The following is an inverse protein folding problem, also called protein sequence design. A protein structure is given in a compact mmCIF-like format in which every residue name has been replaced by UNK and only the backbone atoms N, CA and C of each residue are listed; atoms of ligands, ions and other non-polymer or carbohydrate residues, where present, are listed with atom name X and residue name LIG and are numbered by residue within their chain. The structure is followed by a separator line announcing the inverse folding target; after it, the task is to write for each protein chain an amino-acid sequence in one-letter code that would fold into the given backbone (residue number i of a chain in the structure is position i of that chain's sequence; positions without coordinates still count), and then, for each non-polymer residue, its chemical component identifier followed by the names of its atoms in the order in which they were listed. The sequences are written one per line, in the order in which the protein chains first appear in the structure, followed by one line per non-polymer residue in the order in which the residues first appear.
data_IF_850680073246
#
_entry.id   IF_850680073246
#
_cell.length_a   1.000
_cell.length_b   1.000
_cell.length_c   1.000
_cell.angle_alpha   90.00
_cell.angle_beta   90.00
_cell.angle_gamma   90.00
#
_symmetry.space_group_name_H-M   'P 1'
#
loop_
_entity.id
_entity.type
_entity.pdbx_description
1 polymer ?
#
# COMPACT_ATOMS: atom_id res chain seq x y z
N UNK A 1 -9.57 9.62 -10.16
CA UNK A 1 -9.81 11.32 -10.76
C UNK A 1 -11.02 11.32 -12.68
N UNK A 2 -10.67 10.66 -13.11
CA UNK A 2 -12.14 10.82 -13.91
C UNK A 2 -12.98 10.37 -13.70
N UNK A 3 -13.40 9.65 -12.66
CA UNK A 3 -14.77 9.46 -12.26
C UNK A 3 -15.22 10.80 -11.08
N UNK A 4 -14.29 11.69 -10.65
CA UNK A 4 -14.34 12.35 -9.75
C UNK A 4 -14.37 14.09 -10.82
N UNK A 5 -13.93 14.54 -12.14
CA UNK A 5 -14.37 15.36 -13.04
C UNK A 5 -15.53 15.41 -13.15
N UNK A 6 -16.35 13.75 -13.36
CA UNK A 6 -17.47 13.83 -14.26
C UNK A 6 -18.50 13.73 -13.38
N UNK A 7 -18.15 13.42 -11.87
CA UNK A 7 -19.26 13.54 -11.11
C UNK A 7 -19.32 14.77 -10.46
N UNK A 8 -18.65 16.03 -10.43
CA UNK A 8 -18.50 16.99 -9.79
C UNK A 8 -19.19 17.65 -10.65
N UNK A 9 -19.76 17.94 -11.46
CA UNK A 9 -21.53 18.94 -12.17
C UNK A 9 -22.77 18.36 -11.73
N UNK A 10 -22.42 17.11 -11.99
CA UNK A 10 -23.54 16.42 -11.22
C UNK A 10 -24.13 16.68 -9.63
N UNK A 11 -22.43 16.65 -8.88
CA UNK A 11 -23.01 16.96 -7.50
C UNK A 11 -23.04 18.63 -6.82
N UNK A 12 -22.91 19.31 -8.08
CA UNK A 12 -23.39 20.82 -7.76
C UNK A 12 -24.96 21.19 -8.51
N UNK A 13 -24.93 20.29 -9.45
CA UNK A 13 -26.33 20.61 -9.19
C UNK A 13 -27.06 19.98 -8.16
N UNK A 14 -27.06 18.87 -7.46
CA UNK A 14 -27.92 18.38 -6.49
C UNK A 14 -27.66 19.76 -5.20
N UNK A 15 -26.91 19.85 -4.94
CA UNK A 15 -26.82 21.42 -4.08
C UNK A 15 -27.60 22.48 -4.80
N UNK A 16 -27.39 22.78 -6.04
CA UNK A 16 -28.32 23.96 -6.60
C UNK A 16 -29.93 23.98 -7.12
N UNK A 17 -30.22 22.60 -7.10
CA UNK A 17 -31.32 22.28 -7.91
C UNK A 17 -32.26 23.00 -7.02
N UNK A 18 -32.19 23.09 -5.37
CA UNK A 18 -32.77 23.79 -4.46
C UNK A 18 -33.50 25.08 -4.90
N UNK A 19 -32.15 25.67 -5.55
CA UNK A 19 -32.62 27.28 -5.74
C UNK A 19 -32.96 27.60 -7.36
N UNK A 20 -33.29 26.36 -7.96
CA UNK A 20 -33.58 26.50 -8.99
C UNK A 20 -32.75 26.14 -10.05
N UNK A 21 -31.80 25.80 -10.04
CA UNK A 21 -30.13 25.81 -10.93
C UNK A 21 -30.45 24.19 -11.85
N UNK A 22 -29.92 24.09 -12.83
CA UNK A 22 -30.14 22.91 -13.66
C UNK A 22 -29.09 22.75 -15.06
N UNK A 23 -28.98 21.50 -14.84
CA UNK A 23 -27.80 21.23 -16.15
C UNK A 23 -28.77 21.57 -17.21
N UNK A 24 -27.97 22.29 -18.58
CA UNK A 24 -28.77 22.16 -19.70
C UNK A 24 -29.33 20.37 -20.61
N UNK A 25 -30.58 20.15 -20.64
CA UNK A 25 -31.30 18.61 -20.63
C UNK A 25 -31.21 17.79 -19.32
N UNK A 26 -31.14 18.29 -18.62
CA UNK A 26 -30.90 17.50 -17.45
C UNK A 26 -30.64 15.67 -17.06
N UNK A 27 -31.76 15.60 -18.31
CA UNK A 27 -31.70 13.24 -17.96
C UNK A 27 -30.83 13.24 -19.07
N UNK A 28 -30.67 14.04 -19.92
CA UNK A 28 -29.26 13.30 -20.85
C UNK A 28 -27.97 14.20 -20.56
N UNK A 29 -27.47 14.72 -20.06
CA UNK A 29 -26.34 15.42 -19.44
C UNK A 29 -26.37 14.41 -18.18
N UNK A 30 -27.15 14.03 -17.62
CA UNK A 30 -26.78 13.14 -16.84
C UNK A 30 -26.28 11.62 -17.05
N UNK A 31 -27.05 11.23 -18.36
CA UNK A 31 -26.98 10.04 -18.48
C UNK A 31 -25.59 9.79 -19.12
N UNK A 32 -24.96 10.58 -19.99
CA UNK A 32 -23.96 11.00 -20.58
C UNK A 32 -22.58 10.88 -19.17
N UNK A 33 -22.81 11.75 -18.64
CA UNK A 33 -21.58 11.53 -17.61
C UNK A 33 -21.75 10.74 -16.99
N UNK A 34 -22.92 10.17 -16.51
CA UNK A 34 -22.59 8.85 -15.62
C UNK A 34 -22.57 7.62 -16.34
N UNK A 35 -22.70 7.50 -17.93
CA UNK A 35 -22.10 6.51 -18.86
C UNK A 35 -20.19 6.61 -18.79
N UNK A 36 -19.81 7.58 -18.88
CA UNK A 36 -18.53 7.85 -18.68
C UNK A 36 -17.94 7.36 -17.38
N UNK A 37 -18.48 7.12 -16.36
CA UNK A 37 -18.10 6.90 -15.01
C UNK A 37 -18.44 5.43 -14.99
N UNK A 38 -19.69 4.88 -15.60
CA UNK A 38 -19.67 3.51 -15.06
C UNK A 38 -18.98 2.72 -16.67
N UNK A 39 -18.54 3.36 -17.75
CA UNK A 39 -17.65 2.58 -18.64
C UNK A 39 -15.75 2.50 -18.18
N UNK A 40 -15.64 3.80 -17.78
CA UNK A 40 -14.02 3.97 -17.46
C UNK A 40 -14.20 3.70 -15.79
N UNK A 41 -14.49 4.20 -14.90
CA UNK A 41 -14.17 3.93 -13.05
C UNK A 41 -14.70 2.80 -13.02
N UNK A 42 -15.79 2.00 -13.47
CA UNK A 42 -16.54 1.17 -12.88
C UNK A 42 -15.85 0.00 -13.03
N UNK A 43 -15.19 -0.13 -13.90
CA UNK A 43 -14.55 -1.49 -14.45
C UNK A 43 -13.61 -2.31 -13.30
N UNK A 44 -13.07 -1.78 -12.51
CA UNK A 44 -12.52 -2.58 -11.17
C UNK A 44 -13.80 -3.51 -11.11
N UNK A 45 -14.34 -3.01 -10.35
CA UNK A 45 -15.63 -3.32 -9.73
C UNK A 45 -16.01 -4.37 -10.37
N UNK A 46 -16.43 -4.39 -12.00
CA UNK A 46 -17.39 -5.09 -12.90
C UNK A 46 -16.12 -6.86 -13.04
N UNK A 47 -14.90 -6.21 -12.65
CA UNK A 47 -13.75 -7.21 -13.20
C UNK A 47 -13.97 -8.15 -11.92
N UNK A 48 -14.20 -7.44 -10.64
CA UNK A 48 -13.75 -8.15 -9.88
C UNK A 48 -15.17 -9.17 -9.34
N UNK A 49 -15.93 -8.34 -9.43
CA UNK A 49 -17.34 -8.99 -9.16
C UNK A 49 -17.44 -10.07 -10.31
N UNK A 50 -17.20 -10.19 -11.28
CA UNK A 50 -16.82 -11.28 -12.67
C UNK A 50 -16.21 -12.20 -11.93
N UNK A 51 -15.14 -11.75 -11.38
CA UNK A 51 -14.06 -13.14 -10.83
C UNK A 51 -14.40 -13.79 -9.37
N UNK A 52 -15.16 -12.93 -8.58
CA UNK A 52 -15.76 -13.56 -7.52
C UNK A 52 -17.31 -14.63 -7.78
N UNK A 53 -17.98 -14.10 -8.77
CA UNK A 53 -18.95 -14.46 -9.38
C UNK A 53 -18.69 -16.00 -10.07
N UNK A 54 -17.43 -16.28 -11.28
CA UNK A 54 -16.59 -17.40 -11.59
C UNK A 54 -16.28 -18.39 -9.95
N UNK A 55 -15.95 -17.51 -8.95
CA UNK A 55 -14.67 -18.46 -7.81
C UNK A 55 -16.27 -19.28 -7.06
N UNK A 56 -17.92 -18.46 -7.46
CA UNK A 56 -18.88 -19.11 -6.34
C UNK A 56 -18.53 -17.97 -5.06
N UNK A 57 -18.68 -16.85 -4.89
CA UNK A 57 -18.47 -15.99 -3.90
C UNK A 57 -18.77 -14.51 -4.18
N UNK A 58 -18.97 -13.78 -3.28
CA UNK A 58 -19.11 -12.66 -3.30
C UNK A 58 -18.29 -11.36 -2.32
N UNK A 59 -18.00 -10.61 -3.03
CA UNK A 59 -16.87 -9.31 -2.35
C UNK A 59 -17.95 -8.36 -2.40
N UNK A 60 -17.27 -7.38 -1.63
CA UNK A 60 -18.00 -5.77 -1.44
C UNK A 60 -18.08 -5.66 -2.89
N UNK A 61 -16.94 -5.64 -3.60
CA UNK A 61 -17.08 -5.25 -5.43
C UNK A 61 -18.08 -5.69 -5.74
N UNK A 62 -19.09 -6.94 -5.64
CA UNK A 62 -20.03 -7.39 -5.97
C UNK A 62 -21.43 -6.63 -6.29
N UNK A 63 -21.58 -6.18 -4.65
CA UNK A 63 -22.63 -5.41 -4.53
C UNK A 63 -22.62 -3.82 -4.47
N UNK A 64 -21.16 -3.30 -4.74
CA UNK A 64 -21.15 -2.39 -6.11
C UNK A 64 -21.50 -2.29 -7.10
N UNK A 65 -20.68 -3.40 -8.22
CA UNK A 65 -21.38 -3.82 -9.34
C UNK A 65 -22.68 -3.94 -9.84
N UNK A 66 -23.31 -4.85 -8.38
CA UNK A 66 -24.92 -5.23 -9.12
C UNK A 66 -25.57 -3.93 -8.64
N UNK A 67 -25.95 -3.08 -7.80
CA UNK A 67 -25.97 -2.50 -7.24
C UNK A 67 -26.32 -0.65 -8.14
N UNK A 68 -24.66 -0.54 -8.29
CA UNK A 68 -24.61 0.39 -9.45
C UNK A 68 -25.00 0.55 -10.89
N UNK A 69 -25.06 -1.04 -11.43
CA UNK A 69 -25.30 -1.31 -12.77
C UNK A 69 -27.00 -1.51 -12.67
N UNK A 70 -27.78 -2.03 -12.01
CA UNK A 70 -29.27 -2.06 -11.43
C UNK A 70 -29.84 -0.27 -11.71
N UNK A 71 -28.79 0.13 -10.59
CA UNK A 71 -29.88 1.77 -11.11
C UNK A 71 -29.20 2.49 -12.17
N UNK A 72 -28.12 2.20 -12.82
CA UNK A 72 -27.84 2.94 -13.93
C UNK A 72 -28.79 2.40 -15.09
N UNK A 73 -29.09 0.84 -15.36
CA UNK A 73 -30.13 0.17 -16.41
C UNK A 73 -31.23 0.62 -16.17
N UNK A 74 -32.05 0.80 -14.44
CA UNK A 74 -32.74 0.99 -13.89
C UNK A 74 -33.31 2.76 -14.87
N UNK A 75 -32.43 3.52 -14.94
CA UNK A 75 -32.24 4.87 -15.31
C UNK A 75 -32.56 4.84 -16.63
N UNK A 76 -32.01 4.11 -17.15
CA UNK A 76 -31.98 4.00 -19.10
C UNK A 76 -33.28 3.99 -19.02
N UNK A 77 -34.03 2.78 -18.44
CA UNK A 77 -35.54 2.75 -18.94
C UNK A 77 -36.82 3.75 -18.58
N UNK A 78 -36.11 4.04 -17.16
CA UNK A 78 -36.83 5.56 -16.66
C UNK A 78 -37.01 6.76 -17.53
N UNK A 79 -35.49 6.55 -17.73
CA UNK A 79 -35.37 7.79 -19.15
C UNK A 79 -36.61 7.85 -20.38
N UNK A 80 -36.76 6.55 -20.39
CA UNK A 80 -37.51 6.63 -21.70
C UNK A 80 -39.49 6.73 -21.27
N UNK A 81 -39.55 6.04 -20.21
CA UNK A 81 -40.70 5.78 -19.19
C UNK A 81 -41.42 7.01 -18.70
N UNK A 82 -40.44 8.18 -18.26
CA UNK A 82 -40.84 9.83 -17.76
C UNK A 82 -40.57 9.23 -16.56
N UNK A 83 -40.00 8.44 -15.79
CA UNK A 83 -39.88 8.31 -14.53
C UNK A 83 -38.67 8.68 -14.00
N UNK A 84 -38.32 8.72 -12.45
CA UNK A 84 -37.46 9.25 -11.84
C UNK A 84 -36.09 8.55 -12.37
N UNK A 85 -35.02 8.83 -12.48
CA UNK A 85 -33.60 8.88 -12.90
C UNK A 85 -32.34 8.81 -11.75
N UNK A 86 -32.03 7.23 -11.66
CA UNK A 86 -30.44 7.37 -10.45
C UNK A 86 -29.39 7.46 -11.02
N UNK A 87 -29.51 8.45 -12.34
CA UNK A 87 -27.81 7.94 -12.67
C UNK A 87 -26.88 9.06 -11.74
N UNK A 88 -27.39 9.95 -11.15
CA UNK A 88 -26.31 10.52 -10.18
C UNK A 88 -25.96 9.49 -8.94
N UNK A 89 -27.02 8.57 -8.30
CA UNK A 89 -26.78 7.90 -7.52
C UNK A 89 -25.78 6.99 -7.98
N UNK A 90 -25.61 6.23 -9.10
CA UNK A 90 -24.71 5.70 -9.55
C UNK A 90 -23.55 5.90 -9.67
N UNK A 91 -22.99 7.09 -10.17
CA UNK A 91 -22.06 8.02 -10.15
C UNK A 91 -21.24 8.11 -9.40
N UNK A 92 -22.07 8.93 -8.28
CA UNK A 92 -21.63 9.04 -6.73
C UNK A 92 -21.16 7.64 -6.00
N UNK A 93 -21.96 6.75 -6.06
CA UNK A 93 -21.15 5.46 -4.97
C UNK A 93 -19.55 5.50 -5.64
N UNK A 94 -19.69 5.02 -6.91
CA UNK A 94 -18.78 4.56 -7.62
C UNK A 94 -17.71 5.66 -6.93
N UNK A 95 -17.76 7.29 -7.67
CA UNK A 95 -16.62 8.04 -7.14
C UNK A 95 -16.19 7.69 -5.90
N UNK A 96 -17.07 7.90 -4.82
CA UNK A 96 -16.89 7.83 -3.39
C UNK A 96 -16.17 7.01 -3.03
N UNK A 97 -16.24 5.53 -3.41
CA UNK A 97 -15.71 4.54 -3.04
C UNK A 97 -14.14 4.60 -3.99
N UNK A 98 -13.91 5.03 -5.02
CA UNK A 98 -12.70 4.99 -5.66
C UNK A 98 -12.21 5.97 -4.76
N UNK A 99 -12.41 6.97 -4.46
CA UNK A 99 -11.84 8.48 -3.99
C UNK A 99 -11.39 7.83 -2.52
N UNK A 100 -11.93 6.90 -1.69
CA UNK A 100 -11.53 6.12 -0.53
C UNK A 100 -10.29 5.16 -0.78
N UNK A 101 -10.51 4.19 -1.69
CA UNK A 101 -8.99 3.42 -2.37
C UNK A 101 -8.21 4.31 -2.24
N UNK A 102 -8.06 5.64 -3.13
CA UNK A 102 -7.12 6.52 -3.67
C UNK A 102 -6.61 6.76 -2.00
N UNK A 103 -7.49 7.41 -1.11
CA UNK A 103 -7.19 8.24 0.10
C UNK A 103 -5.84 6.52 1.19
N UNK A 104 -6.84 5.55 1.21
CA UNK A 104 -6.12 4.05 1.82
C UNK A 104 -5.09 3.36 0.86
N UNK A 105 -4.83 3.74 -0.18
CA UNK A 105 -3.55 3.01 -0.79
C UNK A 105 -2.77 4.95 -0.40
N UNK A 106 -2.56 5.79 -0.42
CA UNK A 106 -2.21 6.93 -0.16
C UNK A 106 -1.41 6.93 1.39
N UNK A 107 -2.20 6.41 2.25
CA UNK A 107 -1.79 6.00 3.52
C UNK A 107 -0.81 4.89 3.44
N UNK A 108 -1.29 4.10 2.90
CA UNK A 108 -0.79 2.68 2.81
C UNK A 108 0.95 2.75 2.03
N UNK A 109 1.24 3.86 0.73
CA UNK A 109 2.43 4.40 0.44
C UNK A 109 2.97 5.18 1.32
N UNK A 110 2.68 5.91 2.36
CA UNK A 110 3.77 7.16 3.33
C UNK A 110 3.64 5.51 4.19
N UNK A 111 3.35 5.13 4.63
CA UNK A 111 3.64 4.20 5.77
C UNK A 111 4.84 3.17 5.16
N UNK A 112 4.94 2.94 3.72
CA UNK A 112 5.96 2.32 2.83
C UNK A 112 6.93 3.01 2.78
N UNK A 113 6.66 4.24 2.39
CA UNK A 113 8.19 5.04 2.33
C UNK A 113 9.26 5.29 3.72
N UNK A 114 8.36 4.76 4.60
CA UNK A 114 9.63 4.62 5.94
C UNK A 114 10.42 3.54 5.89
N UNK A 115 10.09 1.92 5.36
CA UNK A 115 10.94 0.75 4.98
C UNK A 115 11.82 1.12 3.90
N UNK A 116 11.62 2.02 2.60
CA UNK A 116 12.76 2.13 1.92
C UNK A 116 13.49 3.44 2.33
N UNK A 117 13.63 4.24 3.29
CA UNK A 117 14.37 4.81 4.04
C UNK A 117 15.42 4.00 4.67
N UNK A 118 15.02 3.17 5.17
CA UNK A 118 15.63 2.03 6.67
C UNK A 118 16.67 1.59 5.19
N UNK A 119 16.04 0.85 4.27
CA UNK A 119 16.75 0.32 3.18
C UNK A 119 17.89 1.19 1.96
N UNK A 120 17.92 2.43 2.43
CA UNK A 120 18.66 3.74 2.01
C UNK A 120 19.93 3.77 2.80
N UNK A 121 19.47 2.76 3.90
CA UNK A 121 20.94 3.43 4.73
C UNK A 121 21.67 2.11 4.67
N UNK A 122 21.85 1.19 4.03
CA UNK A 122 22.85 0.18 3.36
C UNK A 122 23.83 1.02 2.94
N UNK A 123 25.01 0.56 2.90
CA UNK A 123 26.09 0.42 2.29
C UNK A 123 26.59 -0.14 1.04
N UNK A 124 26.31 0.27 0.26
CA UNK A 124 26.93 -0.39 -1.68
C UNK A 124 28.35 -1.05 -1.49
N UNK A 125 29.06 -0.77 -0.60
CA UNK A 125 30.44 -2.13 -0.26
C UNK A 125 31.03 -1.23 0.45
N UNK A 126 32.30 -2.61 0.80
CA UNK A 126 33.15 -2.46 2.23
C UNK A 126 34.25 -2.72 1.67
N UNK A 127 35.08 -2.17 2.65
CA UNK A 127 36.89 -2.84 2.60
C UNK A 127 37.01 -3.67 3.71
N UNK A 128 36.76 -4.89 2.46
CA UNK A 128 37.13 -6.06 3.36
C UNK A 128 39.18 -6.32 3.49
N UNK A 129 39.87 -7.11 4.12
CA UNK A 129 41.04 -7.62 4.03
C UNK A 129 41.14 -9.31 4.06
N UNK A 130 41.47 -9.47 2.52
CA UNK A 130 41.82 -10.58 1.62
C UNK A 130 43.40 -10.79 1.59
N UNK A 131 44.20 -11.96 2.57
CA UNK A 131 45.67 -11.90 2.08
C UNK A 131 46.03 -10.51 2.56
N UNK A 132 45.94 -9.97 4.02
CA UNK A 132 46.53 -8.80 4.55
C UNK A 132 46.38 -7.11 3.40
N UNK A 133 46.01 -7.51 2.43
CA UNK A 133 45.55 -6.65 1.40
C UNK A 133 43.98 -5.82 1.49
N UNK A 134 44.00 -4.68 1.66
CA UNK A 134 42.21 -4.23 1.25
C UNK A 134 41.62 -3.79 -0.06
N UNK A 135 40.62 -4.70 0.14
CA UNK A 135 39.81 -4.52 -1.10
C UNK A 135 38.47 -4.17 -1.25
N UNK A 136 37.83 -3.36 -2.16
CA UNK A 136 36.26 -2.76 -1.84
C UNK A 136 35.80 -3.77 -2.71
N UNK A 137 35.04 -4.11 -1.93
CA UNK A 137 33.41 -5.50 -2.62
C UNK A 137 32.54 -4.67 -2.15
N UNK A 138 31.69 -5.33 -3.18
CA UNK A 138 30.19 -5.16 -3.16
C UNK A 138 29.49 -5.48 -2.21
N UNK A 139 28.69 -5.01 -1.36
CA UNK A 139 27.93 -5.33 -0.28
C UNK A 139 27.33 -7.20 -0.55
N UNK A 140 26.82 -7.57 -1.75
CA UNK A 140 26.06 -8.67 -2.00
C UNK A 140 27.53 -9.82 -2.08
N UNK A 141 28.27 -9.30 -2.56
CA UNK A 141 29.58 -10.27 -2.44
C UNK A 141 30.50 -10.75 -1.14
N UNK A 142 29.88 -10.28 0.03
CA UNK A 142 30.68 -10.05 1.28
C UNK A 142 30.23 -11.88 1.95
N UNK A 143 30.80 -12.50 2.54
CA UNK A 143 30.61 -14.19 3.45
C UNK A 143 30.83 -13.52 4.55
N UNK A 144 30.29 -14.81 5.33
CA UNK A 144 30.25 -14.74 6.51
C UNK A 144 31.95 -14.94 6.53
N UNK A 145 32.91 -14.74 7.68
CA UNK A 145 33.97 -15.22 8.05
C UNK A 145 34.80 -13.92 7.89
N UNK A 146 34.45 -12.82 6.41
CA UNK A 146 35.17 -12.18 5.77
C UNK A 146 35.30 -11.07 7.26
N UNK A 147 37.21 -10.53 6.97
CA UNK A 147 37.16 -9.14 7.59
C UNK A 147 36.77 -7.82 7.44
N UNK A 148 36.28 -7.27 7.90
CA UNK A 148 35.58 -5.95 7.60
C UNK A 148 36.84 -4.32 8.19
N UNK A 149 37.16 -3.86 7.29
CA UNK A 149 37.87 -2.43 8.14
C UNK A 149 36.24 -1.33 7.86
N UNK A 150 36.44 -0.74 9.18
CA UNK A 150 35.52 0.74 9.10
C UNK A 150 36.31 1.60 9.58
N UNK A 151 36.38 2.71 8.84
CA UNK A 151 37.16 3.90 9.27
C UNK A 151 36.06 5.01 10.24
N UNK A 152 36.53 5.82 10.80
CA UNK A 152 35.45 7.09 10.58
C UNK A 152 35.12 7.59 10.29
N UNK A 153 33.53 7.79 10.47
CA UNK A 153 32.70 8.38 9.72
C UNK A 153 32.18 7.58 8.39
N UNK A 154 32.20 5.72 8.44
CA UNK A 154 31.98 5.14 7.75
C UNK A 154 31.05 4.35 8.23
N UNK A 155 29.93 3.78 7.47
CA UNK A 155 28.87 2.89 8.10
C UNK A 155 29.25 1.40 8.38
N UNK A 156 28.72 0.86 8.96
CA UNK A 156 29.29 -0.69 8.64
C UNK A 156 28.29 -1.39 8.21
N UNK A 157 29.31 -2.19 7.22
CA UNK A 157 28.19 -3.14 6.23
C UNK A 157 27.44 -4.21 6.47
N UNK A 158 27.73 -5.04 7.17
CA UNK A 158 27.16 -6.23 7.90
C UNK A 158 27.45 -6.62 9.37
N UNK A 159 26.55 -7.33 9.68
CA UNK A 159 26.80 -7.77 11.57
C UNK A 159 28.18 -8.58 11.75
N UNK A 160 28.67 -8.51 12.77
CA UNK A 160 29.65 -8.88 13.48
C UNK A 160 30.42 -8.80 14.38
N UNK A 161 31.58 -9.50 14.80
CA UNK A 161 32.56 -9.22 16.47
C UNK A 161 33.57 -8.64 15.48
N UNK A 162 33.97 -7.46 16.67
CA UNK A 162 35.15 -6.77 16.31
C UNK A 162 36.30 -7.76 17.14
N UNK A 163 37.12 -7.44 15.93
CA UNK A 163 38.77 -8.40 16.36
C UNK A 163 39.58 -7.93 16.58
N UNK A 164 39.72 -6.58 16.07
CA UNK A 164 40.70 -5.57 16.57
C UNK A 164 40.45 -3.99 16.44
N UNK A 165 41.42 -3.44 17.56
CA UNK A 165 40.58 -1.83 17.44
C UNK A 165 39.63 -1.74 18.44
N UNK A 166 38.91 -0.43 18.65
CA UNK A 166 38.21 0.79 19.61
C UNK A 166 37.49 1.43 18.63
N UNK A 167 36.12 1.54 18.69
CA UNK A 167 35.43 2.80 18.50
C UNK A 167 34.62 3.18 19.60
N UNK A 168 33.65 4.43 19.41
CA UNK A 168 32.52 4.75 19.04
C UNK A 168 31.41 4.70 17.95
N UNK A 169 30.13 3.84 18.22
CA UNK A 169 29.28 3.41 17.42
C UNK A 169 28.04 4.29 17.84
N UNK A 170 27.03 4.50 16.98
CA UNK A 170 25.80 5.48 16.81
C UNK A 170 25.12 4.39 16.08
N UNK A 171 24.38 3.71 17.18
CA UNK A 171 23.77 2.74 16.86
C UNK A 171 22.07 3.09 16.74
N UNK A 172 21.54 4.64 16.90
CA UNK A 172 20.89 5.02 17.25
C UNK A 172 19.27 4.62 16.30
N UNK A 173 19.87 5.06 15.06
CA UNK A 173 19.10 4.29 13.90
C UNK A 173 18.05 2.96 14.18
N UNK A 174 18.70 1.95 14.80
CA UNK A 174 18.48 0.93 15.24
C UNK A 174 18.12 0.62 16.55
N UNK A 175 18.36 1.08 17.28
CA UNK A 175 18.08 0.97 19.09
C UNK A 175 17.16 2.27 19.58
N UNK A 176 17.32 3.54 18.92
CA UNK A 176 16.59 4.48 19.16
C UNK A 176 17.50 5.32 20.46
N UNK A 177 18.33 4.85 21.02
CA UNK A 177 19.13 5.37 22.25
C UNK A 177 20.01 6.69 21.03
N UNK A 178 20.02 7.69 21.53
CA UNK A 178 20.59 9.05 21.10
C UNK A 178 21.86 8.70 21.13
N UNK A 179 22.59 7.57 22.61
CA UNK A 179 24.14 8.11 22.85
C UNK A 179 25.10 7.08 21.83
N UNK A 180 25.92 7.56 21.66
CA UNK A 180 27.01 6.63 20.64
C UNK A 180 27.70 5.17 22.08
N UNK A 181 27.68 4.05 21.48
CA UNK A 181 27.96 3.21 22.40
C UNK A 181 30.03 2.84 21.86
N UNK A 182 30.87 2.77 23.31
CA UNK A 182 31.96 2.72 23.18
C UNK A 182 31.99 1.12 22.73
N UNK A 183 32.51 0.40 21.53
CA UNK A 183 32.94 -0.85 20.82
C UNK A 183 34.75 -1.15 20.77
N UNK A 184 34.41 -2.34 21.65
CA UNK A 184 35.89 -2.90 22.11
C UNK A 184 35.97 -4.71 21.54
N UNK A 185 37.32 -4.93 21.15
CA UNK A 185 37.18 -6.38 21.13
C UNK A 185 36.60 -7.41 21.40
N UNK A 186 35.31 -8.14 20.78
CA UNK A 186 34.84 -9.04 21.49
C UNK A 186 33.37 -8.69 21.27
N UNK A 187 33.36 -7.43 21.15
CA UNK A 187 31.59 -6.43 21.56
C UNK A 187 31.55 -6.80 19.68
N UNK A 188 29.73 -7.08 19.49
CA UNK A 188 28.85 -7.11 18.42
C UNK A 188 29.07 -5.90 17.72
N UNK A 189 28.58 -5.89 16.49
CA UNK A 189 28.58 -4.59 15.84
C UNK A 189 27.07 -4.85 14.65
N UNK A 190 26.65 -4.10 14.70
CA UNK A 190 25.13 -4.00 13.68
C UNK A 190 25.14 -3.48 12.39
N UNK A 191 24.96 -4.13 11.33
CA UNK A 191 25.16 -3.29 10.10
C UNK A 191 24.07 -1.99 9.67
N UNK A 192 24.68 -1.52 8.81
CA UNK A 192 24.30 -0.36 8.47
C UNK A 192 24.37 1.06 9.59
N UNK A 193 24.69 1.10 11.07
CA UNK A 193 25.42 1.77 12.05
C UNK A 193 26.33 2.68 11.83
N UNK A 194 26.90 4.30 12.61
CA UNK A 194 27.58 4.87 12.15
C UNK A 194 28.60 4.29 12.84
N UNK A 195 30.07 4.42 12.02
CA UNK A 195 31.54 4.57 13.31
C UNK A 195 31.79 5.88 13.59
N UNK A 196 32.05 6.34 14.54
CA UNK A 196 32.30 8.11 14.99
C UNK A 196 33.86 8.56 14.91
N UNK A 197 34.67 7.66 15.66
CA UNK A 197 36.12 8.06 16.28
C UNK A 197 36.94 7.38 15.71
N UNK A 198 36.98 5.81 16.25
CA UNK A 198 38.05 5.01 16.14
C UNK A 198 38.03 4.39 14.47
N UNK A 199 39.23 3.52 14.14
CA UNK A 199 39.46 2.51 13.12
C UNK A 199 39.11 1.37 13.88
N UNK A 200 38.75 -0.14 13.30
CA UNK A 200 38.59 -1.31 14.01
C UNK A 200 38.32 -2.30 12.57
N UNK A 201 38.70 -3.36 12.61
CA UNK A 201 38.76 -4.60 12.22
C UNK A 201 37.37 -5.83 13.30
N UNK A 202 36.45 -6.08 11.95
CA UNK A 202 35.28 -6.85 12.46
C UNK A 202 35.13 -7.63 11.64
N UNK A 203 34.90 -8.99 12.26
CA UNK A 203 34.60 -10.30 11.71
C UNK A 203 33.37 -10.77 11.20
N UNK A 204 32.62 -11.02 9.81
CA UNK A 204 31.13 -10.83 9.46
C UNK A 204 30.40 -12.01 10.47
N UNK A 205 29.76 -11.51 11.01
CA UNK A 205 29.04 -12.80 11.27
C UNK A 205 27.29 -13.21 10.47
N UNK A 206 26.69 -12.50 10.15
CA UNK A 206 26.21 -12.36 9.42
C UNK A 206 25.72 -11.11 8.01
N UNK A 207 25.22 -11.48 7.14
CA UNK A 207 25.34 -11.48 5.71
C UNK A 207 23.88 -11.26 5.04
N UNK A 208 23.42 -10.20 3.94
CA UNK A 208 22.29 -10.09 3.39
C UNK A 208 21.36 -10.37 4.26
N UNK A 209 20.32 -11.26 4.14
CA UNK A 209 19.18 -11.56 4.53
C UNK A 209 19.13 -11.49 6.24
N UNK A 210 20.34 -12.45 6.77
CA UNK A 210 20.09 -12.70 8.11
C UNK A 210 20.73 -11.34 8.60
N UNK A 211 21.25 -10.76 8.11
CA UNK A 211 21.32 -9.02 9.06
C UNK A 211 20.28 -8.78 10.05
N UNK A 212 20.17 -8.01 11.03
CA UNK A 212 19.35 -7.27 11.98
C UNK A 212 18.21 -6.34 11.19
N UNK A 213 19.50 -5.31 10.37
CA UNK A 213 18.43 -4.31 9.65
C UNK A 213 16.79 -5.16 8.47
N UNK A 214 17.83 -6.24 7.49
CA UNK A 214 17.09 -7.19 6.72
C UNK A 214 16.04 -7.78 7.50
N UNK A 215 16.22 -8.18 8.66
CA UNK A 215 14.82 -8.80 9.47
C UNK A 215 13.81 -8.16 9.91
N UNK A 216 14.57 -6.87 10.32
CA UNK A 216 13.40 -5.73 10.94
C UNK A 216 12.85 -5.49 9.17
N UNK A 217 13.09 -5.09 8.35
CA UNK A 217 12.95 -4.50 6.84
C UNK A 217 11.57 -5.47 6.63
N UNK A 218 12.47 -7.16 6.93
CA UNK A 218 11.52 -7.90 6.10
C UNK A 218 9.84 -8.36 7.52
N UNK A 219 10.09 -7.95 8.57
CA UNK A 219 9.22 -8.06 9.93
C UNK A 219 8.17 -6.54 9.46
N UNK A 220 8.57 -5.84 8.93
CA UNK A 220 7.75 -4.26 9.06
C UNK A 220 6.91 -4.78 7.63
N UNK A 221 7.69 -5.42 6.56
CA UNK A 221 6.63 -5.67 5.01
C UNK A 221 5.76 -6.59 5.23
N UNK A 222 5.87 -7.77 6.23
CA UNK A 222 5.04 -8.81 6.71
C UNK A 222 4.21 -7.85 7.24
N UNK A 223 4.17 -7.21 8.37
CA UNK A 223 3.23 -6.59 9.21
C UNK A 223 2.44 -5.49 7.94
N UNK A 224 3.10 -4.98 7.52
CA UNK A 224 2.16 -3.67 5.98
C UNK A 224 1.27 -4.84 5.40
N UNK A 225 2.10 -5.85 5.06
CA UNK A 225 1.11 -7.12 3.66
C UNK A 225 0.00 -7.73 4.59
N UNK A 226 -0.19 -7.87 5.80
CA UNK A 226 -1.05 -8.24 6.01
C UNK A 226 -2.59 -7.35 6.56
N UNK A 227 -3.30 -8.38 5.56
CA UNK A 227 -4.73 -7.41 5.27
C UNK A 227 -5.33 -7.00 6.58
N UNK A 228 -5.83 -6.15 6.87
CA UNK A 228 -6.53 -5.68 8.31
C UNK A 228 -7.50 -6.80 8.32
N UNK A 229 -7.58 -7.72 9.39
CA UNK A 229 -8.23 -8.71 10.07
C UNK A 229 -9.80 -8.05 9.70
N UNK A 230 -10.83 -6.83 9.55
CA UNK A 230 -11.52 -6.20 9.31
C UNK A 230 -12.13 -6.45 8.10
N UNK A 231 -10.78 -6.35 7.11
CA UNK A 231 -11.53 -6.25 5.46
C UNK A 231 -11.80 -7.69 4.95
N UNK A 232 -11.02 -8.80 5.53
CA UNK A 232 -12.05 -10.43 5.45
C UNK A 232 -12.71 -10.58 6.25
N UNK A 233 -13.08 -9.56 7.41
CA UNK A 233 -14.33 -10.23 8.06
C UNK A 233 -15.58 -9.08 7.01
N UNK A 234 -14.89 -8.34 6.72
CA UNK A 234 -16.21 -7.66 5.61
C UNK A 234 -16.52 -8.65 4.58
N UNK A 235 -15.44 -9.13 3.60
CA UNK A 235 -15.47 -10.08 2.51
C UNK A 235 -16.65 -11.20 3.18
N UNK A 236 -16.99 -11.65 4.36
CA UNK A 236 -16.78 -13.20 4.32
C UNK A 236 -19.02 -12.58 4.96
N UNK A 237 -18.87 -11.66 5.58
CA UNK A 237 -20.37 -10.83 5.61
C UNK A 237 -20.57 -11.00 4.53
N UNK A 238 -20.10 -10.35 3.49
CA UNK A 238 -20.70 -10.01 1.89
C UNK A 238 -20.84 -11.04 1.07
N UNK A 239 -19.89 -12.29 1.72
CA UNK A 239 -20.60 -13.69 0.87
C UNK A 239 -21.73 -14.30 1.08
N UNK A 240 -21.87 -14.17 2.06
CA UNK A 240 -23.58 -14.18 3.00
C UNK A 240 -24.79 -13.04 2.54
N UNK A 241 -24.07 -11.98 2.69
CA UNK A 241 -25.52 -10.64 2.84
C UNK A 241 -25.74 -10.66 1.16
N UNK A 242 -25.16 -10.53 0.31
CA UNK A 242 -25.22 -10.37 -0.94
C UNK A 242 -25.97 -11.16 -1.69
N UNK A 243 -25.75 -12.65 -1.48
CA UNK A 243 -27.24 -13.86 -2.21
C UNK A 243 -28.39 -13.08 -1.22
N UNK A 244 -28.02 -13.04 -0.01
CA UNK A 244 -29.64 -13.09 0.41
C UNK A 244 -30.67 -11.98 0.34
N UNK A 245 -29.68 -10.88 -0.06
CA UNK A 245 -30.35 -9.93 -0.61
C UNK A 245 -31.17 -9.75 -1.79
N UNK A 246 -30.06 -10.51 -2.58
CA UNK A 246 -30.58 -10.74 -4.14
C UNK A 246 -32.12 -11.72 -3.79
N UNK A 247 -31.81 -12.48 -3.38
CA UNK A 247 -33.14 -13.25 -3.21
C UNK A 247 -34.12 -12.80 -2.74
N UNK A 248 -34.30 -11.85 -1.52
CA UNK A 248 -35.19 -10.52 -1.19
C UNK A 248 -35.55 -10.02 -2.04
N UNK A 249 -34.83 -9.40 -3.02
CA UNK A 249 -35.21 -8.34 -4.16
C UNK A 249 -36.24 -9.14 -5.34
N UNK A 250 -35.45 -10.31 -5.46
CA UNK A 250 -36.23 -11.24 -6.72
C UNK A 250 -37.99 -11.44 -6.21
N UNK A 251 -37.48 -11.95 -5.17
CA UNK A 251 -38.84 -12.34 -4.30
C UNK A 251 -39.79 -10.96 -4.40
N UNK A 252 -39.37 -10.61 -3.87
CA UNK A 252 -40.52 -9.13 -3.82
C UNK A 252 -40.75 -8.17 -5.11
N UNK A 253 -39.98 -8.69 -6.26
CA UNK A 253 -40.67 -7.85 -7.42
C UNK A 253 -41.76 -8.61 -7.81
N UNK A 254 -41.71 -10.28 -7.85
CA UNK A 254 -42.69 -11.56 -7.92
C UNK A 254 -44.01 -11.48 -7.21
N UNK A 255 -44.32 -10.62 -6.46
CA UNK A 255 -45.09 -10.66 -5.23
C UNK A 255 -45.53 -9.23 -5.78
#
# INVERSE_FOLDING_TARGET
WISLIFSLPMFFEMILKPFGWMLPGHTYTMFILTTIVMVISARPFLHSAWAAFKNHHANMDTLVAIGTATAYVYSIYAMFTGQDVFFESAAFVITFILLGQVFEEKMRNNANSSVEKLLNLQVKEAEVIVDGKSQMVPLDDIKVGDVIRVKPGQKIAVDGEIIEGSSTVDESMITGESMPVTKKVGDKVIGSTLNNTGTFLFKADKVGKDTMLAQIVEMVKKAQNSHAPIQKTADKIANIFVPVVLIIAILTYLV
#
